data_IF_708332954134
#
_entry.id   IF_708332954134
#
_cell.length_a   1.000
_cell.length_b   1.000
_cell.length_c   1.000
_cell.angle_alpha   90.00
_cell.angle_beta   90.00
_cell.angle_gamma   90.00
#
_symmetry.space_group_name_H-M   'P 1'
#
loop_
_entity.id
_entity.type
_entity.pdbx_description
1 polymer ?
#
# COMPACT_ATOMS: atom_id res chain seq x y z
N UNK A 1 -61.87 -0.18 45.58
CA UNK A 1 -62.04 -0.74 46.67
C UNK A 1 -61.05 -1.47 47.40
N UNK A 2 -60.25 -1.51 48.66
CA UNK A 2 -58.98 -2.62 49.07
C UNK A 2 -59.51 -3.76 48.64
N UNK A 3 -58.78 -4.86 47.86
CA UNK A 3 -58.80 -6.08 47.67
C UNK A 3 -59.25 -6.95 48.78
N UNK A 4 -60.16 -7.46 49.32
CA UNK A 4 -60.10 -7.91 50.05
C UNK A 4 -59.86 -9.86 50.20
N UNK A 5 -58.24 -9.39 51.12
CA UNK A 5 -57.09 -10.25 50.26
C UNK A 5 -58.36 -11.94 50.60
N UNK A 6 -58.00 -13.07 50.23
CA UNK A 6 -58.59 -14.66 50.69
C UNK A 6 -57.97 -15.08 52.05
N UNK A 7 -57.14 -14.74 52.29
CA UNK A 7 -56.62 -14.68 53.35
C UNK A 7 -57.14 -14.54 54.46
N UNK A 8 -57.67 -12.76 54.30
CA UNK A 8 -58.28 -12.32 55.37
C UNK A 8 -59.29 -12.58 55.41
N UNK A 9 -60.35 -13.42 54.39
CA UNK A 9 -61.31 -13.94 54.48
C UNK A 9 -61.51 -15.29 55.40
N UNK A 10 -60.25 -15.66 54.65
CA UNK A 10 -60.35 -17.37 55.61
C UNK A 10 -59.55 -17.03 57.08
N UNK A 11 -59.05 -16.13 57.72
CA UNK A 11 -58.86 -15.48 58.51
C UNK A 11 -59.89 -14.99 59.73
N UNK A 12 -60.90 -14.28 59.35
CA UNK A 12 -62.11 -14.51 59.71
C UNK A 12 -63.05 -15.47 59.73
N UNK A 13 -62.77 -16.50 59.09
CA UNK A 13 -64.10 -17.73 59.17
C UNK A 13 -63.38 -18.67 59.80
N UNK A 14 -62.09 -18.70 60.20
CA UNK A 14 -61.00 -19.21 61.50
C UNK A 14 -61.49 -19.14 62.63
N UNK A 15 -61.75 -17.42 62.81
CA UNK A 15 -61.95 -16.60 64.21
C UNK A 15 -63.30 -16.53 64.29
N UNK A 16 -64.73 -16.84 63.07
CA UNK A 16 -65.83 -16.88 63.48
C UNK A 16 -66.37 -18.51 63.99
N UNK A 17 -65.58 -19.49 63.46
CA UNK A 17 -65.54 -20.42 63.74
C UNK A 17 -64.61 -20.70 65.47
N UNK A 18 -64.08 -19.94 65.80
CA UNK A 18 -63.27 -20.19 66.91
C UNK A 18 -63.90 -19.61 67.98
N UNK A 19 -64.54 -18.41 67.59
CA UNK A 19 -65.67 -18.01 68.96
C UNK A 19 -67.44 -18.77 68.93
N UNK A 20 -67.39 -19.63 68.39
CA UNK A 20 -68.56 -20.29 67.98
C UNK A 20 -69.21 -21.02 69.86
N UNK A 21 -70.18 -20.57 70.24
CA UNK A 21 -70.13 -21.19 71.40
C UNK A 21 -70.79 -22.30 71.51
N UNK A 22 -70.13 -22.83 71.89
CA UNK A 22 -70.55 -24.61 72.78
C UNK A 22 -71.28 -25.23 73.40
N UNK A 23 -71.98 -26.01 72.73
CA UNK A 23 -73.30 -26.19 74.06
C UNK A 23 -73.40 -27.16 74.91
N UNK A 24 -73.68 -27.05 75.93
CA UNK A 24 -73.13 -27.84 77.02
C UNK A 24 -73.33 -29.12 77.54
N UNK A 25 -74.09 -29.65 76.49
CA UNK A 25 -73.76 -31.19 76.49
C UNK A 25 -73.41 -31.37 74.62
N UNK A 26 -72.78 -32.90 74.53
CA UNK A 26 -72.34 -33.02 72.71
C UNK A 26 -70.89 -31.99 72.23
N UNK A 27 -70.68 -32.47 71.53
CA UNK A 27 -69.69 -31.59 70.64
C UNK A 27 -70.11 -30.64 69.94
N UNK A 28 -71.28 -29.99 69.41
CA UNK A 28 -71.61 -28.51 68.95
C UNK A 28 -71.34 -28.16 69.18
N UNK A 29 -71.43 -26.92 68.29
CA UNK A 29 -71.19 -25.43 68.59
C UNK A 29 -72.47 -24.82 67.68
N UNK A 30 -72.69 -23.33 68.15
CA UNK A 30 -73.48 -22.06 68.08
C UNK A 30 -73.23 -21.76 66.74
N UNK A 31 -73.08 -21.14 65.64
CA UNK A 31 -72.48 -20.25 65.07
C UNK A 31 -73.70 -19.26 64.33
N UNK A 32 -73.10 -18.04 63.95
CA UNK A 32 -74.16 -16.75 63.26
C UNK A 32 -74.04 -17.29 61.91
N UNK A 33 -75.29 -18.21 61.74
CA UNK A 33 -75.88 -18.45 60.10
C UNK A 33 -75.47 -17.36 59.14
N UNK A 34 -75.90 -16.03 59.69
CA UNK A 34 -76.24 -15.03 58.58
C UNK A 34 -74.51 -14.63 58.02
N UNK A 35 -73.63 -14.00 59.63
CA UNK A 35 -72.50 -13.92 59.47
C UNK A 35 -71.49 -15.06 58.58
N UNK A 36 -71.64 -16.29 58.63
CA UNK A 36 -71.30 -17.58 57.73
C UNK A 36 -71.39 -17.81 56.51
N UNK A 37 -72.56 -17.01 56.17
CA UNK A 37 -72.81 -17.41 54.63
C UNK A 37 -72.54 -15.82 54.25
N UNK A 38 -72.45 -14.69 54.72
CA UNK A 38 -72.26 -13.80 54.39
C UNK A 38 -70.58 -13.70 53.81
N UNK A 39 -69.82 -14.34 54.82
CA UNK A 39 -68.61 -14.83 53.97
C UNK A 39 -68.33 -15.94 53.50
N UNK A 40 -69.23 -16.65 53.02
CA UNK A 40 -68.97 -17.88 52.09
C UNK A 40 -69.44 -16.75 50.54
N UNK A 41 -70.35 -15.73 50.68
CA UNK A 41 -70.28 -14.71 49.57
C UNK A 41 -69.04 -14.29 49.18
N UNK A 42 -68.80 -13.57 50.32
CA UNK A 42 -67.79 -12.88 49.61
C UNK A 42 -66.30 -13.66 49.75
N UNK A 43 -66.13 -14.90 49.89
CA UNK A 43 -65.00 -16.24 49.49
C UNK A 43 -65.70 -16.53 47.77
N UNK A 44 -66.84 -16.59 47.39
CA UNK A 44 -67.09 -16.98 46.49
C UNK A 44 -66.96 -15.60 45.22
N UNK A 45 -66.84 -14.33 45.74
CA UNK A 45 -66.55 -13.14 44.82
C UNK A 45 -64.97 -12.99 44.59
N UNK A 46 -64.47 -13.66 45.96
CA UNK A 46 -62.47 -13.10 45.76
C UNK A 46 -62.21 -14.30 45.05
N UNK A 47 -62.66 -15.62 45.56
CA UNK A 47 -61.76 -16.58 44.87
C UNK A 47 -61.41 -16.76 43.39
N UNK A 48 -63.10 -16.70 42.40
CA UNK A 48 -62.62 -16.62 41.43
C UNK A 48 -62.32 -14.88 40.67
N UNK A 49 -61.51 -14.24 40.98
CA UNK A 49 -60.62 -13.12 40.56
C UNK A 49 -59.59 -12.89 40.97
N UNK A 50 -58.78 -13.52 42.17
CA UNK A 50 -57.51 -13.70 42.39
C UNK A 50 -57.71 -15.28 41.80
N UNK A 51 -58.03 -16.05 41.11
CA UNK A 51 -57.64 -17.14 40.13
C UNK A 51 -57.54 -16.81 38.84
N UNK A 52 -58.18 -15.60 38.56
CA UNK A 52 -57.73 -14.77 37.07
C UNK A 52 -56.71 -13.82 37.87
N UNK A 53 -56.20 -13.27 37.90
CA UNK A 53 -55.30 -12.38 38.35
C UNK A 53 -54.17 -12.98 38.06
N UNK A 54 -54.07 -14.50 38.83
CA UNK A 54 -52.90 -15.41 38.59
C UNK A 54 -52.94 -16.12 37.41
N UNK A 55 -53.66 -16.22 37.11
CA UNK A 55 -53.80 -16.55 35.33
C UNK A 55 -53.13 -15.47 34.69
N UNK A 56 -53.62 -14.43 34.35
CA UNK A 56 -53.17 -13.21 33.95
C UNK A 56 -51.48 -12.81 34.16
N UNK A 57 -51.52 -12.93 35.56
CA UNK A 57 -49.85 -13.24 35.49
C UNK A 57 -49.27 -14.15 34.98
N UNK A 58 -49.84 -15.73 35.11
CA UNK A 58 -48.64 -16.54 34.16
C UNK A 58 -48.75 -16.26 32.43
N UNK A 59 -49.63 -15.83 32.06
CA UNK A 59 -49.97 -15.38 30.94
C UNK A 59 -49.27 -14.67 30.53
N UNK A 60 -48.57 -13.42 31.26
CA UNK A 60 -47.90 -12.19 30.79
C UNK A 60 -46.41 -12.68 31.20
N UNK A 61 -46.46 -13.91 31.94
CA UNK A 61 -44.17 -14.41 32.35
C UNK A 61 -44.50 -14.91 30.91
N UNK A 62 -45.77 -16.18 30.49
CA UNK A 62 -45.02 -16.75 29.27
C UNK A 62 -44.36 -15.55 28.15
N UNK A 63 -44.92 -14.83 28.11
CA UNK A 63 -45.62 -13.95 27.05
C UNK A 63 -43.93 -13.30 27.14
N UNK A 64 -43.68 -12.88 28.53
CA UNK A 64 -42.19 -12.09 28.61
C UNK A 64 -41.24 -13.39 28.10
N UNK A 65 -41.14 -14.51 28.67
CA UNK A 65 -40.01 -15.68 28.10
C UNK A 65 -40.20 -15.66 26.58
N UNK A 66 -41.62 -15.69 26.12
CA UNK A 66 -41.22 -15.81 24.32
C UNK A 66 -40.30 -14.83 24.25
N UNK A 67 -40.84 -13.81 24.60
CA UNK A 67 -40.53 -12.52 23.96
C UNK A 67 -38.57 -12.60 24.25
N UNK A 68 -38.16 -12.57 25.73
CA UNK A 68 -36.98 -13.18 25.79
C UNK A 68 -35.68 -13.97 25.36
N UNK A 69 -36.81 -15.30 24.85
CA UNK A 69 -36.23 -16.12 23.70
C UNK A 69 -35.92 -15.60 22.14
N UNK A 70 -36.93 -15.02 21.98
CA UNK A 70 -37.02 -14.77 20.27
C UNK A 70 -35.78 -13.06 20.07
N UNK A 71 -35.76 -12.46 21.53
CA UNK A 71 -34.95 -11.62 21.43
C UNK A 71 -32.93 -11.93 21.28
N UNK A 72 -33.15 -13.39 21.91
CA UNK A 72 -32.00 -14.05 22.72
C UNK A 72 -31.56 -14.79 21.39
N UNK A 73 -32.55 -15.28 20.75
CA UNK A 73 -32.41 -16.03 19.03
C UNK A 73 -31.66 -14.79 18.03
N UNK A 74 -32.37 -13.75 18.04
CA UNK A 74 -32.46 -12.82 17.22
C UNK A 74 -31.00 -12.12 17.32
N UNK A 75 -30.57 -11.73 18.66
CA UNK A 75 -29.17 -11.78 19.53
C UNK A 75 -28.15 -12.40 18.61
N UNK A 76 -28.30 -13.44 19.22
CA UNK A 76 -27.04 -14.53 18.79
C UNK A 76 -26.75 -14.52 16.91
N UNK A 77 -27.68 -14.67 16.30
CA UNK A 77 -28.14 -14.60 14.67
C UNK A 77 -27.07 -13.52 14.71
N UNK A 78 -27.13 -11.85 15.02
CA UNK A 78 -26.46 -11.27 14.41
C UNK A 78 -25.09 -10.96 15.05
N UNK A 79 -25.04 -12.19 16.09
CA UNK A 79 -23.43 -12.12 16.91
C UNK A 79 -22.83 -12.89 15.33
N UNK A 80 -23.52 -13.75 15.38
CA UNK A 80 -22.64 -15.13 14.33
C UNK A 80 -22.46 -14.31 13.02
N UNK A 81 -23.55 -14.13 12.34
CA UNK A 81 -23.23 -12.90 11.10
C UNK A 81 -21.95 -11.94 11.28
N UNK A 82 -22.30 -11.07 12.70
CA UNK A 82 -20.60 -9.89 12.28
C UNK A 82 -19.88 -10.83 12.62
N UNK A 83 -19.68 -12.21 13.78
CA UNK A 83 -18.33 -12.83 13.36
C UNK A 83 -18.03 -13.43 12.27
N UNK A 84 -19.07 -13.84 11.40
CA UNK A 84 -18.58 -14.58 10.04
C UNK A 84 -18.27 -13.07 9.45
N UNK A 85 -18.55 -12.12 9.19
CA UNK A 85 -18.17 -11.14 8.31
C UNK A 85 -17.16 -10.20 8.93
N UNK A 86 -16.62 -10.37 10.37
CA UNK A 86 -15.40 -9.88 10.54
C UNK A 86 -14.23 -10.97 10.80
N UNK A 87 -14.25 -12.37 10.43
CA UNK A 87 -13.34 -13.41 10.02
C UNK A 87 -13.43 -12.89 8.30
N UNK A 88 -13.63 -13.18 7.89
CA UNK A 88 -14.06 -12.95 5.98
C UNK A 88 -13.12 -11.97 5.83
N UNK A 89 -13.68 -10.38 6.38
CA UNK A 89 -12.77 -8.84 6.36
C UNK A 89 -11.56 -9.45 6.80
N UNK A 90 -11.21 -9.88 7.69
CA UNK A 90 -9.89 -10.55 8.46
C UNK A 90 -8.59 -11.39 7.84
N UNK A 91 -9.12 -12.46 7.11
CA UNK A 91 -8.72 -13.16 6.06
C UNK A 91 -8.39 -12.41 4.59
N UNK A 92 -9.49 -11.39 4.24
CA UNK A 92 -9.00 -10.28 3.23
C UNK A 92 -8.00 -9.64 3.20
N UNK A 93 -8.18 -8.70 4.69
CA UNK A 93 -6.80 -8.26 5.36
C UNK A 93 -5.19 -8.90 5.39
N UNK A 94 -5.39 -10.43 5.95
CA UNK A 94 -4.19 -10.86 5.74
C UNK A 94 -3.68 -11.45 4.78
N UNK A 95 -4.34 -11.42 3.48
CA UNK A 95 -4.15 -11.94 2.34
C UNK A 95 -3.99 -10.57 1.44
N UNK A 96 -4.19 -9.78 1.73
CA UNK A 96 -3.88 -8.39 1.08
C UNK A 96 -2.27 -8.55 1.51
N UNK A 97 -2.31 -8.08 2.73
CA UNK A 97 -0.58 -8.18 3.42
C UNK A 97 0.06 -9.04 2.66
N UNK A 98 -0.01 -10.31 2.88
CA UNK A 98 0.79 -11.52 2.23
C UNK A 98 1.44 -10.81 0.95
N UNK A 99 0.16 -10.56 -0.34
CA UNK A 99 0.61 -10.08 -1.42
C UNK A 99 1.03 -8.47 -1.35
N UNK A 100 1.08 -7.40 -0.36
CA UNK A 100 1.83 -6.37 0.26
C UNK A 100 2.99 -7.03 0.00
N UNK A 101 3.55 -7.74 0.85
CA UNK A 101 5.09 -8.01 1.20
C UNK A 101 5.55 -9.05 0.12
N UNK A 102 5.16 -9.71 -0.51
CA UNK A 102 5.56 -10.23 -1.98
C UNK A 102 5.81 -9.22 -3.01
N UNK A 103 4.94 -8.24 -3.59
CA UNK A 103 5.13 -6.86 -4.51
C UNK A 103 6.00 -6.47 -3.92
N UNK A 104 6.89 -5.86 -2.37
CA UNK A 104 7.18 -5.46 -2.22
C UNK A 104 8.73 -6.27 -2.66
N UNK A 105 8.78 -7.44 -1.95
CA UNK A 105 10.03 -8.32 -2.23
C UNK A 105 10.57 -8.17 -3.56
N UNK A 106 9.68 -8.20 -4.30
CA UNK A 106 9.71 -8.89 -6.06
C UNK A 106 10.36 -7.04 -6.39
N UNK A 107 9.95 -6.20 -5.97
CA UNK A 107 10.27 -4.61 -6.30
C UNK A 107 11.56 -4.39 -5.82
N UNK A 108 12.51 -5.12 -5.14
CA UNK A 108 12.98 -4.86 -4.14
C UNK A 108 14.07 -5.51 -5.05
N UNK A 109 14.06 -7.18 -5.13
CA UNK A 109 14.86 -7.67 -6.22
C UNK A 109 15.08 -7.45 -7.91
N UNK A 110 13.70 -6.54 -7.59
CA UNK A 110 14.11 -6.13 -9.52
C UNK A 110 14.90 -4.60 -9.27
N UNK A 111 14.48 -4.21 -8.18
CA UNK A 111 15.56 -2.71 -8.05
C UNK A 111 17.13 -3.05 -7.89
N UNK A 112 17.38 -4.32 -7.25
CA UNK A 112 19.12 -4.82 -6.84
C UNK A 112 19.79 -5.63 -8.33
N UNK A 113 18.63 -5.73 -8.76
CA UNK A 113 18.91 -6.45 -10.41
C UNK A 113 19.36 -5.37 -11.18
N UNK A 114 18.12 -4.42 -11.56
CA UNK A 114 18.15 -3.26 -12.55
C UNK A 114 19.86 -2.15 -11.80
N UNK A 115 20.03 -1.65 -10.35
CA UNK A 115 21.48 -1.97 -10.31
C UNK A 115 22.95 -2.10 -10.39
N UNK A 116 22.82 -3.47 -10.47
CA UNK A 116 23.29 -4.19 -10.62
C UNK A 116 24.18 -4.18 -12.21
N UNK A 117 23.05 -4.89 -13.26
CA UNK A 117 23.07 -4.63 -14.86
C UNK A 117 23.03 -2.86 -14.68
N UNK A 118 22.61 -1.99 -14.81
CA UNK A 118 22.85 -0.25 -14.48
C UNK A 118 24.69 -0.26 -14.47
N UNK A 119 25.02 -0.93 -13.22
CA UNK A 119 26.28 -0.69 -12.77
C UNK A 119 27.33 -1.22 -13.70
N UNK A 120 27.13 -2.79 -14.33
CA UNK A 120 28.04 -3.28 -15.08
C UNK A 120 28.31 -2.80 -16.67
N UNK A 121 27.09 -2.20 -16.87
CA UNK A 121 26.84 -1.56 -18.03
C UNK A 121 28.04 -0.33 -18.23
N UNK A 122 27.94 0.11 -16.98
CA UNK A 122 28.36 1.64 -16.84
C UNK A 122 29.83 1.14 -16.60
N UNK A 123 30.49 0.07 -15.81
CA UNK A 123 32.27 -0.50 -15.76
C UNK A 123 32.21 -0.52 -17.45
N UNK A 124 31.78 -1.36 -18.04
CA UNK A 124 31.78 -1.86 -19.68
C UNK A 124 32.15 -0.65 -20.15
N UNK A 125 31.08 0.17 -20.49
CA UNK A 125 31.51 1.55 -21.00
C UNK A 125 32.76 2.50 -20.32
N UNK A 126 32.88 2.17 -19.48
CA UNK A 126 33.89 3.03 -18.72
C UNK A 126 35.21 2.84 -19.55
N UNK A 127 35.40 1.11 -19.44
CA UNK A 127 36.64 0.56 -19.62
C UNK A 127 36.83 0.78 -21.22
N UNK A 128 35.76 0.42 -22.54
CA UNK A 128 35.81 0.73 -23.56
C UNK A 128 35.58 2.07 -24.02
N UNK A 129 35.62 2.88 -23.48
CA UNK A 129 35.90 4.82 -23.31
C UNK A 129 37.31 4.84 -23.09
N UNK A 130 37.74 4.31 -22.06
CA UNK A 130 39.31 4.50 -21.70
C UNK A 130 40.12 3.38 -22.87
N UNK A 131 39.85 2.18 -23.38
CA UNK A 131 40.73 2.00 -24.38
C UNK A 131 40.36 2.61 -25.63
N UNK A 132 39.85 3.37 -26.36
CA UNK A 132 39.08 4.23 -26.70
C UNK A 132 40.32 5.27 -27.11
N UNK A 133 39.90 5.64 -26.01
CA UNK A 133 40.93 6.68 -26.08
C UNK A 133 42.45 6.81 -25.55
N UNK A 134 42.96 5.34 -25.44
CA UNK A 134 44.30 4.90 -25.22
C UNK A 134 44.55 4.83 -26.94
N UNK A 135 44.06 4.00 -27.60
CA UNK A 135 43.85 4.12 -28.98
C UNK A 135 44.06 5.25 -29.94
N UNK A 136 42.94 6.13 -29.57
CA UNK A 136 43.68 7.37 -30.03
C UNK A 136 44.74 8.44 -29.79
N UNK A 137 44.98 8.06 -28.76
CA UNK A 137 46.10 8.52 -28.26
C UNK A 137 47.67 7.61 -28.60
N UNK A 138 47.54 6.99 -28.88
CA UNK A 138 48.66 6.38 -29.73
C UNK A 138 48.85 6.33 -31.06
N UNK A 139 47.94 6.47 -31.23
CA UNK A 139 47.61 7.21 -33.34
C UNK A 139 48.28 8.54 -33.39
N UNK A 140 47.29 9.30 -32.19
CA UNK A 140 48.21 11.01 -32.68
C UNK A 140 49.60 11.29 -32.58
N UNK A 141 49.92 10.59 -31.62
CA UNK A 141 51.00 10.67 -30.77
C UNK A 141 52.55 9.87 -32.26
N UNK A 142 51.82 8.74 -32.81
CA UNK A 142 52.43 8.36 -33.84
C UNK A 142 52.06 9.08 -35.21
N UNK A 143 51.41 9.90 -35.36
CA UNK A 143 51.06 10.86 -36.38
C UNK A 143 51.38 12.28 -36.10
N UNK A 144 52.06 12.50 -34.85
CA UNK A 144 52.91 13.47 -34.66
C UNK A 144 54.26 13.58 -35.05
N UNK A 145 54.70 12.14 -34.30
CA UNK A 145 55.54 11.74 -35.19
C UNK A 145 56.29 11.56 -36.41
N UNK A 146 55.19 11.11 -37.21
CA UNK A 146 55.54 11.21 -38.77
C UNK A 146 55.53 12.85 -38.89
N UNK A 147 54.98 13.65 -38.71
CA UNK A 147 55.10 14.83 -39.11
C UNK A 147 55.91 16.12 -38.96
N UNK A 148 56.74 15.09 -37.69
CA UNK A 148 58.05 15.94 -36.84
C UNK A 148 59.48 15.39 -38.05
N UNK A 149 59.06 14.16 -38.17
CA UNK A 149 60.30 13.20 -39.21
C UNK A 149 59.88 13.84 -40.78
N UNK A 150 58.68 14.13 -41.76
CA UNK A 150 58.44 14.55 -42.52
C UNK A 150 59.46 16.43 -42.71
N UNK A 151 59.24 17.10 -41.43
CA UNK A 151 59.92 18.74 -41.25
C UNK A 151 61.13 18.15 -41.33
N UNK A 152 61.99 17.03 -40.43
CA UNK A 152 63.11 17.05 -40.36
C UNK A 152 64.00 16.74 -41.69
N UNK A 153 63.13 16.21 -42.98
CA UNK A 153 63.48 15.49 -43.64
C UNK A 153 63.28 16.45 -44.50
N UNK A 154 62.78 17.53 -44.91
CA UNK A 154 62.26 18.79 -45.49
C UNK A 154 63.29 19.76 -45.79
N UNK A 155 63.78 20.10 -43.72
CA UNK A 155 64.52 21.09 -43.43
C UNK A 155 66.43 20.27 -43.67
N UNK A 156 66.62 19.11 -44.03
CA UNK A 156 68.13 18.18 -44.09
C UNK A 156 68.15 18.68 -46.02
N UNK A 157 67.13 18.41 -46.56
CA UNK A 157 67.34 18.85 -47.70
C UNK A 157 67.42 20.03 -48.03
N UNK A 158 66.57 20.75 -47.38
CA UNK A 158 66.95 22.34 -47.90
C UNK A 158 68.14 22.94 -47.17
N UNK A 159 68.47 22.32 -45.94
CA UNK A 159 70.00 22.75 -45.97
C UNK A 159 70.95 21.86 -46.89
N UNK A 160 71.17 21.38 -47.27
CA UNK A 160 71.58 20.33 -48.26
C UNK A 160 71.81 21.51 -49.53
N UNK A 161 70.43 21.99 -49.93
CA UNK A 161 70.73 22.66 -51.29
C UNK A 161 70.90 24.12 -50.88
N UNK A 162 71.27 24.66 -49.64
CA UNK A 162 72.02 25.80 -49.10
C UNK A 162 73.18 25.21 -49.35
N UNK A 163 73.59 24.80 -48.79
CA UNK A 163 75.34 24.39 -49.04
C UNK A 163 75.77 24.07 -49.90
N UNK A 164 75.24 23.58 -51.60
CA UNK A 164 75.80 22.90 -51.98
C UNK A 164 75.49 24.74 -53.64
N UNK A 165 73.99 25.56 -52.94
CA UNK A 165 74.47 26.88 -53.11
C UNK A 165 75.55 27.84 -52.46
N UNK A 166 76.26 27.78 -51.86
CA UNK A 166 77.47 28.29 -50.92
C UNK A 166 78.84 27.47 -51.61
N UNK A 167 78.42 26.74 -51.51
CA UNK A 167 79.68 25.37 -52.69
C UNK A 167 79.66 26.30 -54.00
N UNK A 168 78.68 26.20 -54.66
CA UNK A 168 78.47 27.12 -55.88
C UNK A 168 79.35 28.45 -56.56
N UNK A 169 78.99 29.20 -54.96
CA UNK A 169 79.31 30.73 -55.08
C UNK A 169 80.65 30.76 -54.65
N UNK A 170 81.49 29.46 -53.89
CA UNK A 170 82.86 29.63 -53.11
C UNK A 170 84.00 29.56 -54.60
N UNK A 171 83.22 28.27 -55.16
CA UNK A 171 83.96 27.91 -56.85
C UNK A 171 83.77 29.36 -57.51
N UNK A 172 84.73 30.57 -57.35
CA UNK A 172 84.64 30.90 -58.80
C UNK A 172 84.86 30.73 -59.90
N UNK A 173 84.48 30.44 -61.42
CA UNK A 173 85.49 30.80 -62.26
C UNK A 173 85.97 31.86 -62.41
N UNK A 174 87.08 31.89 -62.20
CA UNK A 174 88.26 33.28 -62.32
C UNK A 174 88.06 33.41 -64.12
N UNK A 175 88.42 34.71 -64.52
CA UNK A 175 88.62 34.65 -66.11
C UNK A 175 87.22 34.49 -67.29
N UNK A 176 86.64 34.94 -67.73
CA UNK A 176 87.28 36.36 -68.69
C UNK A 176 85.94 37.02 -69.09
N UNK A 177 86.24 38.24 -69.26
CA UNK A 177 85.36 39.60 -70.28
C UNK A 177 86.34 39.57 -71.60
N UNK A 178 85.95 39.04 -72.73
CA UNK A 178 85.69 40.99 -73.41
C UNK A 178 85.07 39.91 -74.37
N UNK A 179 84.57 40.59 -75.72
CA UNK A 179 84.12 42.52 -75.59
C UNK A 179 82.22 42.96 -76.64
N UNK A 180 82.26 43.75 -76.56
CA UNK A 180 81.11 44.29 -77.98
C UNK A 180 81.86 45.21 -78.57
N UNK A 181 81.09 45.65 -79.88
CA UNK A 181 79.64 45.00 -80.14
C UNK A 181 80.27 44.64 -82.08
N UNK A 182 78.86 45.31 -82.85
CA UNK A 182 78.52 46.15 -83.38
C UNK A 182 77.19 46.16 -83.54
N UNK A 183 75.89 47.35 -84.41
CA UNK A 183 74.98 47.13 -84.62
C UNK A 183 75.42 48.15 -85.93
N UNK A 184 74.89 48.30 -87.28
CA UNK A 184 73.46 48.44 -87.46
C UNK A 184 72.82 46.74 -89.01
N UNK A 185 71.79 46.90 -89.94
CA UNK A 185 70.73 47.86 -89.81
C UNK A 185 69.54 47.23 -90.70
N UNK A 186 68.46 48.17 -90.36
CA UNK A 186 67.28 48.11 -90.77
C UNK A 186 66.76 47.83 -91.95
N UNK A 187 65.51 46.84 -92.01
CA UNK A 187 64.48 47.52 -92.90
C UNK A 187 63.25 46.22 -92.83
N UNK A 188 62.10 46.77 -92.55
CA UNK A 188 60.79 46.37 -92.01
C UNK A 188 59.93 45.77 -93.47
N UNK A 189 58.66 45.71 -93.21
CA UNK A 189 57.40 44.77 -92.91
C UNK A 189 56.43 44.33 -94.30
N UNK A 190 56.04 43.20 -94.02
CA UNK A 190 54.31 43.34 -94.63
C UNK A 190 53.20 43.00 -93.88
N UNK A 191 52.47 43.84 -93.67
CA UNK A 191 51.22 43.16 -92.87
C UNK A 191 50.04 42.89 -94.08
N UNK A 192 49.40 42.34 -93.32
CA UNK A 192 48.24 42.22 -93.50
C UNK A 192 47.24 41.72 -94.85
N UNK A 193 46.36 40.44 -94.74
CA UNK A 193 44.99 40.07 -94.71
C UNK A 193 44.38 38.98 -94.32
#
# INVERSE_FOLDING_TARGET
>A
MPAIDLLHLIDRLEEQIGEARRLPIGTGSVIDRRRLLDLVDQLRAAVPAEIREAQEFLDRKEEVLAKADEESALRLSRADEEVARRVSEAEIAKAAEGRAGEITDEAKHQAERLIEEGRSQGEERTAEGRRLAAEQMDEADRYAMEMLRKLQQQLEAFMGSVRSGIEALDEKPEEAVPAAPPIPEVFAPKDGT
#
